data_IF_593386411319
#
_entry.id   IF_593386411319
#
_cell.length_a   1.000
_cell.length_b   1.000
_cell.length_c   1.000
_cell.angle_alpha   90.00
_cell.angle_beta   90.00
_cell.angle_gamma   90.00
#
_symmetry.space_group_name_H-M   'P 1'
#
loop_
_entity.id
_entity.type
_entity.pdbx_description
1 polymer ?
#
# COMPACT_ATOMS: atom_id res chain seq x y z
N UNK A 1 6.73 -24.12 -12.46
CA UNK A 1 6.63 -24.57 -11.48
C UNK A 1 5.44 -25.94 -11.73
N UNK A 2 5.02 -27.21 -12.02
CA UNK A 2 3.66 -27.64 -11.57
C UNK A 2 3.45 -27.29 -10.02
N UNK A 3 1.99 -26.79 -10.35
CA UNK A 3 1.07 -26.86 -9.08
C UNK A 3 1.39 -27.81 -7.68
N UNK A 4 1.54 -28.49 -8.44
CA UNK A 4 1.74 -30.12 -7.31
C UNK A 4 3.12 -30.08 -6.66
N UNK A 5 4.32 -29.70 -7.65
CA UNK A 5 5.53 -28.84 -6.95
C UNK A 5 5.73 -28.18 -5.99
N UNK A 6 4.63 -27.10 -6.40
CA UNK A 6 4.49 -25.90 -5.60
C UNK A 6 4.28 -26.31 -4.24
N UNK A 7 3.21 -27.01 -4.07
CA UNK A 7 2.43 -27.44 -2.80
C UNK A 7 3.11 -27.87 -2.35
N UNK A 8 4.11 -29.04 -2.70
CA UNK A 8 4.85 -30.10 -1.86
C UNK A 8 5.94 -29.27 -1.33
N UNK A 9 6.86 -27.80 -2.10
CA UNK A 9 7.33 -27.35 -0.75
C UNK A 9 6.99 -26.21 -0.34
N UNK A 10 5.49 -25.69 -0.29
CA UNK A 10 4.99 -24.99 0.81
C UNK A 10 4.57 -25.70 1.95
N UNK A 11 3.93 -26.90 1.70
CA UNK A 11 3.82 -27.65 3.09
C UNK A 11 5.22 -28.25 3.63
N UNK A 12 6.48 -28.67 2.88
CA UNK A 12 7.51 -28.92 3.93
C UNK A 12 8.03 -27.76 4.60
N UNK A 13 7.91 -26.16 3.36
CA UNK A 13 8.55 -25.01 4.46
C UNK A 13 7.84 -25.00 5.64
N UNK A 14 6.53 -24.85 5.44
CA UNK A 14 6.04 -24.96 6.96
C UNK A 14 6.10 -25.55 7.99
N UNK A 15 6.50 -26.99 7.22
CA UNK A 15 6.88 -27.80 8.61
C UNK A 15 8.35 -27.89 9.54
N UNK A 16 9.14 -27.08 7.98
CA UNK A 16 10.48 -26.99 8.95
C UNK A 16 10.25 -25.87 9.70
N UNK A 17 9.75 -24.72 9.63
CA UNK A 17 9.72 -23.31 9.81
C UNK A 17 9.14 -23.57 11.19
N UNK A 18 8.68 -25.01 12.08
CA UNK A 18 7.56 -25.06 13.08
C UNK A 18 8.71 -26.26 14.03
N UNK A 19 9.18 -27.17 13.18
CA UNK A 19 9.34 -28.25 13.38
C UNK A 19 11.14 -28.51 13.70
N UNK A 20 11.74 -27.56 12.50
CA UNK A 20 13.39 -27.34 12.24
C UNK A 20 13.18 -28.72 11.01
N UNK A 21 14.24 -29.17 10.08
CA UNK A 21 14.66 -29.93 8.83
C UNK A 21 14.95 -30.71 9.78
N UNK A 22 15.22 -31.49 10.78
CA UNK A 22 15.83 -32.86 10.66
C UNK A 22 14.38 -33.47 11.41
N UNK A 23 13.68 -32.78 12.64
CA UNK A 23 12.37 -33.55 13.12
C UNK A 23 11.37 -33.72 11.98
N UNK A 24 11.09 -33.39 10.96
CA UNK A 24 10.13 -33.54 9.76
C UNK A 24 10.59 -34.55 8.75
N UNK A 25 9.78 -35.87 8.71
CA UNK A 25 9.79 -36.68 7.73
C UNK A 25 9.31 -36.42 6.22
N UNK A 26 9.59 -37.20 5.42
CA UNK A 26 9.03 -37.24 4.00
C UNK A 26 7.70 -37.57 4.19
N UNK A 27 7.30 -38.34 5.16
CA UNK A 27 6.02 -39.16 5.10
C UNK A 27 4.96 -38.08 5.74
N UNK A 28 5.59 -37.13 6.60
CA UNK A 28 4.36 -36.25 7.37
C UNK A 28 4.54 -34.83 6.01
N UNK A 29 5.54 -34.63 4.87
CA UNK A 29 5.25 -33.73 4.18
C UNK A 29 4.41 -34.64 3.29
N UNK A 30 4.10 -35.31 2.78
CA UNK A 30 2.96 -36.25 2.11
C UNK A 30 1.75 -36.11 2.93
N UNK A 31 1.66 -36.09 4.15
CA UNK A 31 0.31 -36.72 4.61
C UNK A 31 -0.02 -35.66 4.95
N UNK A 32 0.74 -34.37 5.11
CA UNK A 32 -0.07 -33.11 5.01
C UNK A 32 -0.61 -32.43 3.58
N UNK A 33 -0.52 -33.01 3.06
CA UNK A 33 -1.00 -32.83 1.28
C UNK A 33 -2.39 -33.89 1.06
N UNK A 34 -2.30 -34.77 2.11
CA UNK A 34 -3.32 -36.17 1.56
C UNK A 34 -2.66 -36.92 0.54
N UNK A 35 -1.45 -37.27 0.43
CA UNK A 35 -0.75 -38.12 -0.46
C UNK A 35 0.41 -39.06 0.13
N UNK A 36 0.34 -39.73 -1.15
CA UNK A 36 1.28 -41.23 -0.29
C UNK A 36 2.88 -40.77 -0.88
N UNK A 37 3.61 -41.10 0.57
CA UNK A 37 5.22 -41.15 0.21
C UNK A 37 5.78 -41.52 -1.59
N UNK A 38 5.28 -42.23 -1.63
CA UNK A 38 5.84 -42.89 -3.30
C UNK A 38 5.24 -41.97 -4.21
N UNK A 39 3.92 -41.13 -3.99
CA UNK A 39 3.92 -40.00 -5.20
C UNK A 39 4.75 -38.94 -5.16
N UNK A 40 4.97 -38.24 -3.65
CA UNK A 40 5.84 -37.33 -3.12
C UNK A 40 7.25 -37.25 -4.11
N UNK A 41 7.91 -39.13 -4.14
CA UNK A 41 8.94 -39.10 -4.54
C UNK A 41 9.27 -39.04 -6.67
N UNK A 42 8.00 -39.36 -6.80
CA UNK A 42 7.89 -38.82 -8.18
C UNK A 42 8.19 -37.42 -8.45
N UNK A 43 8.20 -36.03 -7.69
CA UNK A 43 8.42 -34.89 -7.72
C UNK A 43 10.13 -34.35 -7.48
N UNK A 44 10.29 -35.09 -5.58
CA UNK A 44 11.41 -35.05 -5.41
C UNK A 44 12.26 -36.09 -4.57
N UNK A 45 13.47 -36.18 -5.50
CA UNK A 45 14.41 -37.34 -4.72
C UNK A 45 14.36 -37.45 -3.61
N UNK A 46 14.79 -36.51 -2.63
CA UNK A 46 14.51 -37.37 -0.93
C UNK A 46 14.33 -35.38 0.07
N UNK A 47 14.30 -35.56 1.10
CA UNK A 47 13.92 -34.47 1.48
C UNK A 47 14.89 -33.35 1.58
N UNK A 48 16.60 -33.52 1.43
CA UNK A 48 17.27 -32.59 0.63
C UNK A 48 17.29 -31.96 -0.53
N UNK A 49 16.58 -32.50 -1.62
CA UNK A 49 16.36 -31.79 -2.70
C UNK A 49 14.69 -31.14 -2.62
N UNK A 50 14.13 -31.46 -2.13
CA UNK A 50 12.65 -30.72 -1.22
C UNK A 50 13.60 -29.01 -0.33
N UNK A 51 14.27 -29.09 0.26
CA UNK A 51 15.14 -28.16 0.92
C UNK A 51 16.21 -27.29 0.06
N UNK A 52 16.70 -27.82 -1.17
CA UNK A 52 17.60 -27.00 -1.90
C UNK A 52 16.69 -26.14 -2.78
N UNK A 53 15.65 -27.00 -2.91
CA UNK A 53 14.45 -26.00 -4.16
C UNK A 53 13.49 -25.24 -3.59
N UNK A 54 13.27 -25.28 -2.28
CA UNK A 54 12.99 -24.25 -1.47
C UNK A 54 13.82 -22.78 -1.64
N UNK A 55 15.02 -23.23 -0.76
CA UNK A 55 16.15 -22.18 -1.64
C UNK A 55 16.02 -21.71 -2.89
N UNK A 56 16.10 -22.34 -3.81
CA UNK A 56 15.98 -22.01 -5.35
C UNK A 56 14.80 -21.11 -5.74
N UNK A 57 13.83 -21.65 -5.23
CA UNK A 57 12.64 -21.03 -5.26
C UNK A 57 12.20 -19.40 -4.63
N UNK A 58 12.65 -19.80 -3.42
CA UNK A 58 12.85 -18.51 -2.76
C UNK A 58 13.96 -17.35 -3.67
N UNK A 59 14.78 -17.42 -3.65
CA UNK A 59 15.50 -16.73 -4.99
C UNK A 59 15.32 -16.43 -6.29
N UNK A 60 14.59 -17.39 -6.56
CA UNK A 60 14.05 -16.68 -7.79
C UNK A 60 13.00 -15.40 -8.10
N UNK A 61 11.88 -15.85 -7.04
CA UNK A 61 11.14 -14.66 -6.25
C UNK A 61 11.74 -13.35 -5.61
N UNK A 62 12.98 -13.30 -5.31
CA UNK A 62 13.97 -12.58 -5.10
C UNK A 62 14.15 -11.16 -6.05
N UNK A 63 14.76 -12.25 -6.98
CA UNK A 63 15.61 -11.66 -8.28
C UNK A 63 14.35 -11.21 -8.83
N UNK A 64 13.46 -11.51 -9.38
CA UNK A 64 11.91 -10.85 -9.81
C UNK A 64 11.53 -9.83 -9.47
N UNK A 65 11.95 -9.72 -8.03
CA UNK A 65 11.59 -7.99 -7.14
C UNK A 65 12.52 -7.20 -7.42
N UNK A 66 13.74 -7.80 -7.79
CA UNK A 66 14.71 -6.86 -7.59
C UNK A 66 14.53 -6.29 -9.56
N UNK A 67 14.44 -6.69 -10.18
CA UNK A 67 13.96 -6.05 -11.67
C UNK A 67 12.85 -5.53 -11.27
N UNK A 68 11.62 -5.31 -10.60
CA UNK A 68 10.57 -5.07 -10.89
C UNK A 68 11.00 -3.55 -9.93
N UNK A 69 12.20 -3.60 -9.46
CA UNK A 69 12.34 -2.32 -8.45
C UNK A 69 13.45 -1.53 -9.32
N UNK A 70 14.15 -2.28 -10.17
CA UNK A 70 15.03 -1.61 -10.80
C UNK A 70 16.71 -1.62 -10.15
N UNK A 71 16.99 -2.75 -9.27
CA UNK A 71 17.75 -3.08 -8.55
C UNK A 71 18.93 -4.54 -8.59
N UNK A 72 20.02 -4.27 -8.91
CA UNK A 72 20.62 -5.67 -9.60
C UNK A 72 19.89 -6.85 -8.51
N UNK A 73 19.54 -7.84 -10.01
CA UNK A 73 19.36 -8.98 -9.54
C UNK A 73 20.42 -10.20 -9.11
N UNK A 74 21.77 -9.57 -9.13
CA UNK A 74 22.95 -10.58 -8.57
C UNK A 74 23.95 -9.73 -7.91
N UNK A 75 25.04 -10.48 -7.07
CA UNK A 75 25.94 -9.67 -6.57
C UNK A 75 26.63 -8.83 -7.42
N UNK A 76 27.80 -7.92 -7.47
CA UNK A 76 28.00 -6.85 -7.47
C UNK A 76 29.06 -7.44 -8.75
N UNK A 77 30.03 -8.62 -8.26
CA UNK A 77 30.75 -9.33 -8.95
C UNK A 77 30.67 -9.68 -10.53
N UNK A 78 29.08 -9.60 -10.78
CA UNK A 78 28.73 -10.30 -11.76
C UNK A 78 28.11 -9.66 -12.43
N UNK A 79 27.41 -8.20 -12.28
CA UNK A 79 26.55 -7.38 -12.77
C UNK A 79 27.26 -5.77 -12.09
N UNK A 80 28.47 -5.11 -12.37
CA UNK A 80 28.81 -3.83 -11.79
C UNK A 80 28.49 -2.71 -12.23
N UNK A 81 27.95 -2.82 -13.58
CA UNK A 81 27.14 -1.51 -14.30
C UNK A 81 26.13 -1.36 -13.41
N UNK A 82 25.63 -2.54 -13.12
CA UNK A 82 24.07 -2.19 -12.81
C UNK A 82 23.88 -1.62 -11.58
N UNK A 83 24.84 -1.43 -10.56
CA UNK A 83 25.18 -1.11 -9.00
C UNK A 83 24.98 0.38 -9.56
N UNK A 84 25.52 1.06 -10.55
CA UNK A 84 26.05 2.36 -10.96
C UNK A 84 24.84 2.76 -11.17
N UNK A 85 23.40 2.19 -11.83
CA UNK A 85 22.70 3.09 -12.13
C UNK A 85 21.63 3.33 -11.37
N UNK A 86 21.87 2.73 -9.50
CA UNK A 86 20.62 2.39 -8.84
C UNK A 86 20.70 3.57 -8.40
N UNK A 87 19.22 4.17 -8.16
CA UNK A 87 18.83 5.76 -7.66
C UNK A 87 18.62 5.14 -5.94
N UNK A 88 18.89 6.58 -5.34
CA UNK A 88 18.29 6.20 -3.79
C UNK A 88 16.50 5.40 -3.68
N UNK A 89 15.84 6.78 -4.79
CA UNK A 89 14.52 6.23 -5.14
C UNK A 89 14.06 4.18 -5.24
N UNK A 90 14.97 3.91 -6.34
CA UNK A 90 14.61 2.92 -6.49
C UNK A 90 15.42 1.65 -5.50
N UNK A 91 16.44 1.85 -4.65
CA UNK A 91 16.31 1.30 -3.44
C UNK A 91 15.44 1.47 -2.11
N UNK A 92 14.90 2.78 -2.16
CA UNK A 92 14.22 3.19 -1.34
C UNK A 92 12.79 2.10 -1.39
N UNK A 93 11.90 1.99 -2.91
CA UNK A 93 10.97 0.98 -3.28
C UNK A 93 11.28 -0.30 -2.95
N UNK A 94 12.58 -1.03 -3.52
CA UNK A 94 13.19 -2.26 -3.05
C UNK A 94 13.06 -2.84 -1.79
N UNK A 95 13.30 -1.90 -0.86
CA UNK A 95 13.46 -2.14 0.41
C UNK A 95 11.95 -2.16 0.97
N UNK A 96 11.25 -1.91 0.71
CA UNK A 96 9.70 -0.98 1.77
C UNK A 96 9.35 -3.03 0.60
N UNK A 97 9.36 -3.10 -0.83
CA UNK A 97 8.80 -4.28 -1.19
C UNK A 97 9.30 -5.28 -0.82
N UNK A 98 10.25 -5.63 -0.01
CA UNK A 98 11.37 -6.59 0.70
C UNK A 98 10.61 -6.70 2.10
N UNK A 99 10.27 -5.26 2.72
CA UNK A 99 9.77 -5.79 4.21
C UNK A 99 8.55 -6.20 4.01
N UNK A 100 7.85 -5.64 3.06
CA UNK A 100 6.33 -6.05 3.16
C UNK A 100 6.55 -7.76 2.38
N UNK A 101 6.70 -8.21 1.97
CA UNK A 101 7.17 -9.20 0.98
C UNK A 101 7.48 -10.33 2.51
N UNK A 102 8.67 -10.35 3.06
CA UNK A 102 9.63 -10.77 4.40
C UNK A 102 8.70 -10.69 5.26
N UNK A 103 7.50 -9.97 6.08
CA UNK A 103 6.82 -9.56 6.77
C UNK A 103 5.20 -10.17 6.74
N UNK A 104 4.68 -10.34 5.54
CA UNK A 104 3.09 -10.48 5.17
C UNK A 104 3.19 -11.52 4.51
N UNK A 105 3.84 -12.42 3.82
CA UNK A 105 4.06 -13.46 2.97
C UNK A 105 4.59 -14.83 3.80
N UNK A 106 3.55 -15.52 3.66
CA UNK A 106 3.53 -16.98 4.47
C UNK A 106 4.48 -17.74 3.89
N UNK A 107 5.11 -17.53 2.81
CA UNK A 107 6.43 -18.67 2.30
C UNK A 107 7.47 -17.89 2.91
N UNK A 108 7.84 -16.43 2.84
CA UNK A 108 9.10 -15.39 3.36
C UNK A 108 9.13 -15.87 4.65
N UNK A 109 8.12 -15.46 5.27
CA UNK A 109 7.73 -15.96 6.97
C UNK A 109 8.54 -17.25 7.42
N UNK A 110 8.08 -18.18 6.69
CA UNK A 110 8.32 -19.82 6.91
C UNK A 110 9.49 -19.96 6.73
N UNK A 111 10.30 -19.19 5.60
CA UNK A 111 11.61 -19.47 5.12
C UNK A 111 12.33 -18.67 6.26
N UNK A 112 12.16 -17.52 6.69
CA UNK A 112 13.16 -17.02 7.76
C UNK A 112 13.45 -17.21 8.63
N UNK A 113 11.91 -17.84 9.24
CA UNK A 113 11.61 -19.30 10.69
C UNK A 113 12.66 -20.64 10.60
N UNK A 114 12.57 -20.65 9.76
CA UNK A 114 12.89 -22.21 9.13
C UNK A 114 14.67 -21.83 8.90
N UNK A 115 15.57 -20.63 8.37
CA UNK A 115 16.61 -20.32 8.44
C UNK A 115 17.27 -20.09 9.70
N UNK A 116 16.40 -19.15 10.65
CA UNK A 116 16.60 -19.36 12.25
C UNK A 116 16.81 -20.41 12.82
N UNK A 117 15.72 -21.05 13.17
CA UNK A 117 16.27 -22.73 13.12
C UNK A 117 17.22 -23.48 13.37
N UNK A 118 17.55 -23.33 12.12
CA UNK A 118 18.76 -24.28 11.88
C UNK A 118 20.12 -23.59 11.79
N UNK A 119 20.27 -22.08 11.40
CA UNK A 119 21.62 -21.56 11.80
C UNK A 119 22.61 -21.96 12.81
N UNK A 120 22.10 -23.08 13.39
CA UNK A 120 23.29 -23.34 14.68
C UNK A 120 23.47 -24.71 14.72
N UNK A 121 22.79 -25.61 14.01
CA UNK A 121 22.85 -26.90 14.07
C UNK A 121 24.30 -27.17 13.30
N UNK A 122 24.27 -26.72 12.03
CA UNK A 122 25.40 -26.84 11.13
C UNK A 122 25.78 -25.62 10.48
N UNK A 123 27.68 -25.36 10.06
CA UNK A 123 28.19 -24.65 9.48
C UNK A 123 27.60 -23.99 8.12
N UNK A 124 27.18 -25.41 7.09
CA UNK A 124 26.30 -25.11 6.11
C UNK A 124 24.95 -24.40 6.34
N UNK A 125 24.11 -24.79 7.44
CA UNK A 125 23.06 -23.62 7.71
C UNK A 125 23.42 -22.22 8.32
N UNK A 126 24.35 -21.71 9.34
CA UNK A 126 24.63 -20.92 9.74
C UNK A 126 25.16 -20.23 8.08
N UNK A 127 26.16 -20.46 7.35
CA UNK A 127 26.57 -19.67 6.18
C UNK A 127 25.17 -19.77 5.44
N UNK A 128 24.55 -20.52 5.25
CA UNK A 128 22.95 -20.07 4.44
C UNK A 128 22.28 -18.64 4.98
N UNK A 129 22.24 -19.08 6.21
CA UNK A 129 21.19 -17.61 7.25
C UNK A 129 21.97 -16.61 7.01
N UNK A 130 23.22 -16.19 7.19
CA UNK A 130 24.67 -15.46 6.78
C UNK A 130 24.43 -14.63 5.70
N UNK A 131 24.20 -15.31 4.54
CA UNK A 131 24.28 -15.27 3.10
C UNK A 131 23.00 -14.53 2.84
N UNK A 132 21.20 -15.14 3.64
CA UNK A 132 20.11 -14.64 3.27
C UNK A 132 19.64 -13.43 4.15
N UNK A 133 19.90 -13.27 5.30
CA UNK A 133 19.43 -11.95 6.34
C UNK A 133 20.44 -11.21 7.10
N UNK A 134 21.54 -11.61 6.72
CA UNK A 134 22.86 -10.62 7.57
C UNK A 134 23.90 -10.13 6.62
N UNK A 135 24.91 -11.03 6.26
CA UNK A 135 26.03 -10.15 6.26
C UNK A 135 25.79 -9.90 4.01
N UNK A 136 25.13 -10.90 3.42
CA UNK A 136 24.62 -10.69 2.20
C UNK A 136 24.04 -9.42 1.85
N UNK A 137 23.03 -9.96 2.54
CA UNK A 137 22.21 -7.95 2.28
C UNK A 137 22.91 -6.97 2.43
N UNK A 138 23.95 -7.25 3.88
CA UNK A 138 24.52 -6.05 4.01
C UNK A 138 25.60 -5.80 2.80
N UNK A 139 26.31 -6.47 2.32
CA UNK A 139 27.02 -6.51 1.05
C UNK A 139 26.83 -5.77 0.08
N UNK A 140 25.93 -6.31 -0.23
CA UNK A 140 24.60 -6.24 -1.19
C UNK A 140 24.42 -4.26 -0.92
N UNK A 141 23.76 -3.60 -0.33
CA UNK A 141 23.67 -2.40 0.82
C UNK A 141 24.77 -1.55 0.49
N UNK A 142 26.18 -2.02 0.68
CA UNK A 142 27.18 -1.73 1.14
C UNK A 142 27.82 -1.35 -0.32
N UNK A 143 28.25 -2.69 -1.45
CA UNK A 143 27.79 -2.14 -2.91
C UNK A 143 27.28 -0.93 -3.45
N UNK A 144 26.10 -1.17 -2.92
CA UNK A 144 24.99 0.04 -3.57
C UNK A 144 25.23 1.34 -2.82
N UNK A 145 25.38 1.36 -2.11
CA UNK A 145 26.11 2.74 -1.56
C UNK A 145 27.54 3.13 -1.76
N UNK A 146 28.23 2.49 -2.09
CA UNK A 146 29.75 2.61 -3.11
C UNK A 146 29.82 3.16 -3.89
N UNK A 147 28.63 2.58 -5.14
CA UNK A 147 28.52 3.62 -6.15
C UNK A 147 28.33 4.49 -5.89
N UNK A 148 26.89 5.15 -5.20
CA UNK A 148 26.08 6.30 -4.76
C UNK A 148 26.58 7.19 -4.48
N UNK A 149 28.18 6.98 -4.04
CA UNK A 149 29.21 7.79 -3.21
C UNK A 149 30.23 8.15 -4.13
N UNK A 150 30.44 7.09 -5.29
CA UNK A 150 31.38 7.47 -6.40
C UNK A 150 30.49 8.35 -7.17
N UNK A 151 29.34 7.69 -7.67
CA UNK A 151 28.41 8.85 -8.47
C UNK A 151 28.09 10.30 -7.97
N UNK A 152 28.62 10.37 -7.17
CA UNK A 152 27.89 11.92 -6.26
C UNK A 152 26.34 12.17 -5.87
N UNK A 153 25.94 10.64 -5.49
CA UNK A 153 24.27 10.48 -5.09
C UNK A 153 24.16 11.08 -3.34
N UNK A 154 25.14 10.20 -2.67
CA UNK A 154 25.17 10.10 -1.34
C UNK A 154 27.01 11.23 -0.71
N UNK A 155 26.96 11.99 0.50
CA UNK A 155 28.03 12.49 0.87
C UNK A 155 28.90 11.60 1.17
N UNK A 156 30.05 12.05 1.38
CA UNK A 156 31.03 11.25 1.30
C UNK A 156 31.42 10.32 2.81
N UNK A 157 31.02 9.00 2.83
CA UNK A 157 30.96 8.37 4.05
C UNK A 157 31.40 6.89 4.00
N UNK A 158 31.65 6.01 5.07
CA UNK A 158 32.38 4.73 5.19
C UNK A 158 30.71 3.54 4.46
N UNK A 159 30.90 2.94 3.60
CA UNK A 159 29.69 2.45 2.98
C UNK A 159 28.94 1.15 3.44
N UNK A 160 30.22 0.35 4.04
CA UNK A 160 29.72 -0.35 5.57
C UNK A 160 29.13 -0.11 6.65
N UNK A 161 29.33 1.12 6.86
CA UNK A 161 28.65 1.96 8.44
C UNK A 161 27.50 2.23 7.23
N UNK A 162 27.42 3.10 6.55
CA UNK A 162 25.98 3.11 5.58
C UNK A 162 25.09 1.85 5.69
N UNK A 163 25.76 0.73 5.36
CA UNK A 163 25.10 -0.17 4.94
C UNK A 163 24.37 -0.69 6.19
N UNK A 164 24.78 -0.91 7.74
CA UNK A 164 24.78 -1.00 8.81
C UNK A 164 23.67 -0.15 9.35
N UNK A 165 23.51 1.22 9.35
CA UNK A 165 22.70 1.81 9.71
C UNK A 165 20.92 2.11 8.94
N UNK A 166 21.26 1.75 7.80
CA UNK A 166 20.41 1.43 7.03
C UNK A 166 19.46 0.14 7.05
N UNK A 167 20.31 -1.08 7.36
CA UNK A 167 19.44 -2.29 7.12
C UNK A 167 19.04 -3.03 8.83
N UNK A 168 19.99 -2.38 9.93
CA UNK A 168 19.84 -2.76 10.72
C UNK A 168 18.22 -2.59 11.36
N UNK A 169 17.22 -1.47 11.20
CA UNK A 169 16.00 -1.22 11.35
C UNK A 169 15.21 -2.25 10.55
N UNK A 170 15.35 -2.95 9.29
CA UNK A 170 14.75 -3.27 8.51
C UNK A 170 14.95 -5.03 9.23
N UNK A 171 15.71 -5.51 9.87
CA UNK A 171 16.02 -7.02 10.20
C UNK A 171 15.80 -6.89 11.55
N UNK A 172 15.74 -5.64 12.56
CA UNK A 172 14.92 -5.56 14.06
C UNK A 172 13.48 -5.54 13.63
N UNK A 173 12.74 -4.96 12.76
CA UNK A 173 11.62 -4.78 12.61
C UNK A 173 10.44 -6.04 11.90
N UNK A 174 11.65 -6.87 11.37
CA UNK A 174 10.92 -8.20 10.48
C UNK A 174 10.97 -8.72 11.82
N UNK A 175 12.22 -9.13 12.49
CA UNK A 175 12.06 -9.81 13.91
C UNK A 175 11.24 -10.02 14.91
N UNK A 176 10.39 -8.49 15.30
CA UNK A 176 9.79 -7.62 16.14
C UNK A 176 8.20 -8.93 15.19
N UNK A 177 8.20 -8.56 13.68
CA UNK A 177 6.75 -9.29 12.91
C UNK A 177 6.51 -10.27 12.90
N UNK A 178 7.54 -10.99 13.29
CA UNK A 178 7.21 -12.64 13.46
C UNK A 178 6.57 -13.02 14.32
N UNK A 179 6.53 -12.04 15.90
CA UNK A 179 5.75 -12.42 17.10
C UNK A 179 4.60 -11.70 17.11
N UNK A 180 4.00 -11.19 16.28
CA UNK A 180 2.78 -10.57 15.72
C UNK A 180 1.93 -11.81 14.69
N UNK A 181 0.46 -11.58 15.24
CA UNK A 181 -0.39 -12.56 14.45
C UNK A 181 -1.27 -11.55 13.97
N UNK A 182 -1.17 -10.78 13.84
CA UNK A 182 -1.74 -9.12 13.76
C UNK A 182 -1.02 -8.93 12.67
N UNK A 183 -2.12 -8.78 11.70
CA UNK A 183 -1.85 -7.63 10.39
C UNK A 183 -1.30 -6.39 9.86
N UNK A 184 -2.13 -5.59 11.27
CA UNK A 184 -2.40 -4.02 11.31
C UNK A 184 -0.68 -3.62 12.13
N UNK A 185 0.00 -4.44 13.41
CA UNK A 185 1.00 -4.44 13.72
C UNK A 185 2.20 -4.64 12.56
N UNK A 186 2.17 -5.09 11.78
CA UNK A 186 3.30 -5.35 10.73
C UNK A 186 3.22 -4.20 9.93
N UNK A 187 1.74 -3.95 9.50
CA UNK A 187 1.65 -2.69 8.98
C UNK A 187 1.98 -0.88 9.52
N UNK A 188 2.30 -1.18 10.65
CA UNK A 188 2.79 -0.16 11.58
C UNK A 188 4.33 0.05 11.39
N UNK A 189 4.58 -1.73 11.21
CA UNK A 189 6.14 -1.97 11.25
C UNK A 189 6.73 -1.40 10.45
N UNK A 190 6.28 -1.35 8.92
CA UNK A 190 6.33 -1.44 8.10
C UNK A 190 6.39 0.43 7.66
N UNK A 191 5.79 1.11 8.07
CA UNK A 191 5.52 2.62 7.92
C UNK A 191 6.68 3.08 9.53
N UNK A 192 7.30 2.82 10.10
CA UNK A 192 8.11 2.64 10.74
C UNK A 192 9.35 2.76 10.28
N UNK A 193 9.82 1.98 9.31
CA UNK A 193 10.43 1.58 8.55
C UNK A 193 10.79 2.17 7.40
N UNK A 194 9.58 2.83 6.86
CA UNK A 194 9.94 3.40 5.76
C UNK A 194 10.37 5.42 6.30
N UNK A 195 9.71 5.75 7.28
CA UNK A 195 10.34 6.86 7.99
C UNK A 195 11.63 6.74 8.46
N UNK A 196 12.07 5.94 8.73
CA UNK A 196 13.52 5.58 9.14
C UNK A 196 14.19 5.79 7.42
N UNK A 197 13.60 5.05 6.47
CA UNK A 197 14.34 5.28 5.29
C UNK A 197 14.63 6.86 4.84
N UNK A 198 13.53 7.38 4.96
CA UNK A 198 13.47 8.69 4.80
C UNK A 198 14.64 9.65 5.43
N UNK A 199 14.11 9.26 6.66
CA UNK A 199 15.47 10.14 8.10
C UNK A 199 16.53 9.76 7.24
N UNK A 200 17.31 8.40 6.93
CA UNK A 200 18.67 7.93 6.75
C UNK A 200 19.02 8.90 5.15
N UNK A 201 17.51 8.74 4.14
CA UNK A 201 18.11 9.55 2.90
C UNK A 201 17.98 11.00 2.85
N UNK A 202 17.32 11.38 4.07
CA UNK A 202 17.23 13.17 3.96
C UNK A 202 19.20 13.38 5.03
N UNK A 203 19.40 13.14 5.63
CA UNK A 203 20.65 12.86 6.27
C UNK A 203 22.10 12.91 5.54
N UNK A 204 21.82 11.80 4.35
CA UNK A 204 23.27 11.51 3.53
C UNK A 204 22.65 11.43 2.19
N UNK A 205 21.70 12.00 1.69
CA UNK A 205 21.43 12.65 0.12
C UNK A 205 22.24 14.26 -0.06
N UNK A 206 22.78 13.85 -1.06
CA UNK A 206 23.33 15.42 -1.76
C UNK A 206 22.49 16.10 -1.91
N UNK A 207 22.22 17.64 -1.84
CA UNK A 207 20.83 18.68 -1.96
C UNK A 207 20.45 18.46 -3.75
N UNK A 208 21.14 17.85 -4.43
CA UNK A 208 20.32 17.70 -5.79
C UNK A 208 19.67 16.59 -5.89
N UNK A 209 20.26 15.47 -5.39
CA UNK A 209 19.58 13.98 -5.25
C UNK A 209 18.38 14.01 -4.42
N UNK A 210 18.22 14.91 -3.57
CA UNK A 210 16.98 15.00 -2.46
C UNK A 210 16.20 15.72 -2.89
N UNK A 211 16.53 16.95 -4.15
CA UNK A 211 15.58 17.90 -5.12
C UNK A 211 14.61 16.80 -5.91
N UNK A 212 15.64 15.99 -6.23
CA UNK A 212 15.00 15.05 -7.47
C UNK A 212 14.24 13.49 -6.72
N UNK A 213 14.64 13.32 -5.43
CA UNK A 213 13.50 12.58 -4.59
C UNK A 213 12.02 13.01 -4.14
N UNK A 214 12.27 14.36 -3.87
CA UNK A 214 10.62 15.18 -3.75
C UNK A 214 10.20 15.60 -5.10
N UNK A 215 10.81 15.85 -5.96
CA UNK A 215 10.35 15.98 -7.59
C UNK A 215 9.97 15.20 -7.94
N UNK A 216 9.68 14.19 -7.75
CA UNK A 216 9.35 13.17 -8.09
C UNK A 216 7.71 12.91 -7.84
N UNK A 217 7.35 12.90 -6.89
CA UNK A 217 5.80 13.33 -6.73
C UNK A 217 5.42 14.63 -6.89
N UNK A 218 4.58 14.95 -7.63
CA UNK A 218 3.73 16.04 -8.14
C UNK A 218 2.15 16.26 -7.85
N UNK A 219 1.79 16.91 -7.20
CA UNK A 219 0.36 17.18 -6.98
C UNK A 219 -0.24 18.13 -7.89
N UNK A 220 -0.83 18.55 -8.92
CA UNK A 220 -0.88 19.30 -9.86
C UNK A 220 -3.04 19.62 -10.07
N UNK A 221 -3.43 20.16 -10.06
CA UNK A 221 -4.87 19.99 -10.75
C UNK A 221 -4.73 19.57 -12.22
N UNK A 222 -6.11 18.55 -12.02
CA UNK A 222 -6.45 17.73 -13.53
C UNK A 222 -6.41 19.19 -14.47
N UNK A 223 -6.07 18.76 -15.86
CA UNK A 223 -6.24 18.90 -16.32
C UNK A 223 -7.10 17.69 -18.40
N UNK A 224 -7.20 18.51 -19.25
CA UNK A 224 -8.10 17.35 -19.82
C UNK A 224 -7.65 16.40 -20.37
N UNK A 225 -6.08 16.71 -20.33
CA UNK A 225 -5.24 15.47 -21.00
C UNK A 225 -5.41 14.24 -20.47
N UNK A 226 -5.57 14.90 -18.92
CA UNK A 226 -5.59 13.86 -17.73
C UNK A 226 -7.30 12.97 -17.62
N UNK A 227 -8.41 13.45 -17.72
CA UNK A 227 -9.65 12.59 -17.98
C UNK A 227 -10.10 11.19 -18.19
N UNK A 228 -9.03 11.09 -19.18
CA UNK A 228 -9.22 9.43 -19.43
C UNK A 228 -8.18 8.50 -18.75
N UNK A 229 -7.17 8.70 -18.18
CA UNK A 229 -6.71 8.13 -17.36
C UNK A 229 -7.01 8.45 -15.90
N UNK A 230 -7.43 9.42 -15.40
CA UNK A 230 -8.48 9.68 -14.39
C UNK A 230 -9.39 8.55 -14.00
N UNK A 231 -10.19 8.91 -15.45
CA UNK A 231 -11.40 7.95 -15.20
C UNK A 231 -10.93 6.14 -15.07
N UNK A 232 -9.81 5.77 -15.96
CA UNK A 232 -9.21 4.34 -16.08
C UNK A 232 -9.20 4.36 -14.37
N UNK A 233 -8.38 4.51 -13.84
CA UNK A 233 -7.54 4.63 -12.50
C UNK A 233 -8.59 4.35 -11.48
N UNK A 234 -10.02 5.47 -11.65
CA UNK A 234 -10.53 5.52 -10.76
C UNK A 234 -11.56 4.08 -10.89
N UNK A 235 -11.72 3.57 -12.04
CA UNK A 235 -12.56 2.39 -12.63
C UNK A 235 -11.77 1.15 -11.67
N UNK A 236 -10.10 1.09 -12.18
CA UNK A 236 -9.49 0.00 -11.78
C UNK A 236 -9.38 -0.06 -9.99
N UNK A 237 -9.36 1.63 -9.57
CA UNK A 237 -9.61 1.00 -7.99
C UNK A 237 -10.33 0.96 -6.99
N UNK A 238 -11.63 1.05 -7.83
CA UNK A 238 -13.18 0.80 -7.58
C UNK A 238 -13.69 -0.78 -8.12
N UNK A 239 -13.23 -1.00 -8.94
CA UNK A 239 -14.07 -1.93 -9.32
C UNK A 239 -14.55 -3.40 -8.86
N UNK A 240 -15.52 -3.79 -8.19
CA UNK A 240 -15.86 -4.85 -7.76
C UNK A 240 -15.31 -4.94 -5.89
N UNK A 241 -15.37 -3.20 -5.76
CA UNK A 241 -14.76 -3.01 -4.36
C UNK A 241 -16.75 -2.44 -3.15
N UNK A 242 -17.34 -2.56 -3.82
CA UNK A 242 -18.34 -1.78 -2.96
C UNK A 242 -19.88 -2.80 -3.70
N UNK A 243 -19.72 -2.79 -4.96
CA UNK A 243 -21.03 -3.39 -5.56
C UNK A 243 -20.55 -4.07 -6.74
N UNK A 244 -20.44 -5.37 -7.33
CA UNK A 244 -20.10 -5.87 -8.67
C UNK A 244 -20.20 -4.87 -9.71
N UNK A 245 -18.97 -4.44 -10.62
CA UNK A 245 -18.28 -3.47 -11.56
C UNK A 245 -18.14 -2.13 -10.69
N UNK A 246 -19.05 -1.00 -11.00
CA UNK A 246 -17.70 0.53 -10.73
C UNK A 246 -19.05 1.28 -11.25
N UNK A 247 -19.20 2.35 -9.93
CA UNK A 247 -19.97 3.67 -10.56
C UNK A 247 -19.00 4.89 -10.70
N UNK A 248 -18.10 4.92 -9.92
CA UNK A 248 -17.38 5.93 -9.18
C UNK A 248 -16.57 6.41 -10.32
N UNK A 249 -16.31 5.64 -11.48
CA UNK A 249 -15.79 6.16 -12.49
C UNK A 249 -16.91 6.85 -13.53
N UNK A 250 -17.91 6.90 -13.61
CA UNK A 250 -18.68 7.68 -14.27
C UNK A 250 -19.31 9.03 -13.30
N UNK A 251 -19.06 8.78 -12.14
CA UNK A 251 -19.18 9.93 -11.06
C UNK A 251 -18.19 11.07 -11.50
N UNK A 252 -16.75 10.53 -11.58
CA UNK A 252 -15.55 11.26 -12.02
C UNK A 252 -16.32 11.95 -13.55
N UNK A 253 -16.40 11.60 -14.50
CA UNK A 253 -16.87 12.07 -15.25
C UNK A 253 -17.93 13.02 -15.39
N UNK A 254 -19.19 13.19 -14.72
CA UNK A 254 -19.84 13.96 -14.89
C UNK A 254 -20.00 14.76 -13.93
N UNK A 255 -18.56 15.08 -12.65
CA UNK A 255 -18.29 15.94 -11.54
C UNK A 255 -18.41 17.25 -12.80
N UNK A 256 -17.59 17.28 -13.55
CA UNK A 256 -16.21 18.28 -13.93
C UNK A 256 -17.86 19.29 -14.93
N UNK A 257 -18.72 18.60 -15.11
CA UNK A 257 -19.76 19.45 -16.04
C UNK A 257 -20.52 20.01 -15.27
N UNK A 258 -20.71 19.70 -13.29
CA UNK A 258 -21.20 19.74 -13.01
C UNK A 258 -21.46 21.44 -12.26
N UNK A 259 -22.45 22.47 -12.16
CA UNK A 259 -21.96 23.78 -11.76
C UNK A 259 -21.24 23.97 -9.62
N UNK A 260 -21.33 23.01 -9.19
CA UNK A 260 -21.11 22.90 -8.08
C UNK A 260 -19.46 22.51 -7.74
N UNK A 261 -19.19 22.01 -8.91
CA UNK A 261 -18.08 21.46 -8.80
C UNK A 261 -16.40 22.95 -9.00
N UNK A 262 -16.27 22.28 -7.74
CA UNK A 262 -14.59 23.13 -7.79
C UNK A 262 -13.33 22.33 -8.17
N UNK A 263 -13.23 23.21 -9.28
CA UNK A 263 -11.55 23.01 -10.18
C UNK A 263 -10.51 23.06 -9.43
N UNK A 264 -10.54 24.60 -8.88
CA UNK A 264 -9.30 24.75 -8.04
C UNK A 264 -9.02 23.46 -6.89
N UNK A 265 -9.81 22.29 -6.53
CA UNK A 265 -9.99 21.37 -5.77
C UNK A 265 -9.86 19.95 -6.11
N UNK A 266 -9.79 20.30 -7.49
CA UNK A 266 -9.29 18.85 -8.80
C UNK A 266 -7.58 18.33 -8.69
N UNK A 267 -7.45 17.45 -8.19
CA UNK A 267 -6.15 17.04 -7.81
C UNK A 267 -6.02 16.04 -8.72
N UNK A 268 -4.50 15.66 -9.43
CA UNK A 268 -3.92 14.87 -10.18
C UNK A 268 -2.85 14.39 -8.90
N UNK A 269 -2.09 13.08 -8.79
CA UNK A 269 -0.61 12.99 -8.05
C UNK A 269 0.20 12.12 -9.32
N UNK A 270 0.69 12.94 -9.73
CA UNK A 270 2.15 12.27 -10.50
C UNK A 270 2.86 11.40 -9.47
N UNK A 271 3.54 10.54 -10.17
CA UNK A 271 5.24 9.94 -9.66
C UNK A 271 5.42 9.50 -11.15
N UNK A 272 6.81 10.42 -11.01
CA UNK A 272 6.96 10.14 -12.05
C UNK A 272 6.67 10.52 -13.45
N UNK A 273 6.02 11.74 -13.45
CA UNK A 273 5.53 12.14 -14.52
C UNK A 273 4.21 10.68 -14.65
N UNK A 274 3.91 10.23 -14.12
CA UNK A 274 2.73 9.16 -14.25
C UNK A 274 1.35 9.69 -13.48
N UNK A 275 0.65 9.74 -13.53
CA UNK A 275 -0.78 10.11 -12.73
C UNK A 275 -1.08 8.60 -12.25
N UNK A 276 -1.27 8.60 -11.00
CA UNK A 276 -1.54 7.50 -9.87
C UNK A 276 -2.50 7.79 -9.14
N UNK A 277 -2.92 9.19 -8.53
CA UNK A 277 -4.05 9.13 -8.18
C UNK A 277 -4.78 10.20 -8.63
N UNK A 278 -5.61 10.70 -7.97
CA UNK A 278 -6.79 12.05 -8.43
C UNK A 278 -7.79 12.06 -7.03
N UNK A 279 -8.25 13.06 -6.57
CA UNK A 279 -8.80 13.68 -5.86
C UNK A 279 -10.25 15.27 -6.16
N UNK A 280 -11.40 14.82 -6.42
CA UNK A 280 -11.87 16.03 -6.87
C UNK A 280 -13.38 16.86 -5.72
N UNK A 281 -13.69 17.84 -5.80
CA UNK A 281 -14.37 18.06 -5.05
C UNK A 281 -15.88 18.83 -5.41
N UNK A 282 -16.52 18.61 -4.61
CA UNK A 282 -17.83 20.04 -5.01
C UNK A 282 -18.40 20.36 -3.76
N UNK A 283 -18.97 21.25 -3.82
CA UNK A 283 -19.78 21.94 -2.80
C UNK A 283 -20.90 21.16 -1.98
N UNK A 284 -20.99 21.45 -0.76
CA UNK A 284 -21.84 20.58 -0.10
C UNK A 284 -22.92 21.27 0.64
N UNK A 285 -23.65 21.27 2.09
CA UNK A 285 -24.16 22.13 2.84
C UNK A 285 -24.49 21.57 4.17
N UNK A 286 -24.14 22.59 5.00
CA UNK A 286 -25.18 22.32 6.30
C UNK A 286 -26.24 23.32 6.80
N UNK A 287 -27.51 22.46 7.29
CA UNK A 287 -28.27 23.63 8.00
C UNK A 287 -28.38 23.16 9.48
N UNK A 288 -27.74 24.62 9.76
CA UNK A 288 -28.73 24.77 11.23
C UNK A 288 -29.97 24.77 11.63
N UNK A 289 -30.15 24.90 12.87
CA UNK A 289 -31.18 24.79 13.58
C UNK A 289 -32.27 26.09 13.13
N UNK A 290 -32.09 27.04 13.03
CA UNK A 290 -32.48 28.21 12.33
C UNK A 290 -32.74 27.87 10.78
N UNK A 291 -32.40 26.97 10.33
CA UNK A 291 -32.93 27.14 8.47
C UNK A 291 -30.80 27.75 7.83
N UNK A 292 -30.33 28.39 8.47
CA UNK A 292 -29.09 29.21 8.09
C UNK A 292 -28.26 27.71 7.41
N UNK A 293 -28.27 28.22 6.01
CA UNK A 293 -27.38 27.60 5.14
C UNK A 293 -25.36 28.05 5.01
N UNK A 294 -25.21 27.19 5.72
CA UNK A 294 -23.41 26.58 5.44
C UNK A 294 -23.18 26.14 4.07
N UNK A 295 -22.33 26.62 3.75
CA UNK A 295 -21.55 25.86 2.10
C UNK A 295 -20.56 25.44 2.89
N UNK A 296 -20.14 24.10 2.50
CA UNK A 296 -18.70 23.43 2.86
C UNK A 296 -18.46 22.33 1.34
N UNK A 297 -17.68 21.84 2.07
CA UNK A 297 -16.94 20.78 0.77
C UNK A 297 -17.50 19.28 1.33
N UNK A 298 -17.05 18.91 -0.07
CA UNK A 298 -17.38 17.02 -0.13
C UNK A 298 -17.11 16.75 -1.36
N UNK A 299 -16.23 15.11 -1.16
CA UNK A 299 -15.43 15.27 -2.22
C UNK A 299 -15.80 13.86 -3.00
N UNK A 300 -15.79 13.33 -4.17
CA UNK A 300 -15.91 12.59 -4.97
C UNK A 300 -14.74 11.29 -4.33
N UNK A 301 -14.91 10.31 -5.10
CA UNK A 301 -13.99 8.98 -5.18
C UNK A 301 -12.48 9.93 -5.13
N UNK A 302 -11.35 9.27 -4.10
CA UNK A 302 -10.49 9.41 -3.90
C UNK A 302 -9.84 8.30 -4.50
N UNK A 303 -8.94 8.23 -5.40
CA UNK A 303 -8.16 7.14 -5.86
C UNK A 303 -6.73 6.79 -6.11
N UNK A 304 -6.56 5.74 -5.90
CA UNK A 304 -4.72 5.49 -6.10
C UNK A 304 -4.79 4.30 -6.91
N UNK A 305 -3.91 3.98 -7.66
CA UNK A 305 -4.06 3.01 -9.08
C UNK A 305 -3.58 2.13 -8.07
N UNK A 306 -4.33 0.77 -8.54
CA UNK A 306 -3.67 -0.41 -7.51
C UNK A 306 -2.34 -0.72 -8.13
N UNK A 307 -1.60 -1.25 -7.08
CA UNK A 307 -0.26 -0.94 -7.10
C UNK A 307 0.76 -0.29 -6.55
N UNK A 308 0.22 0.95 -6.40
CA UNK A 308 0.85 2.31 -5.73
C UNK A 308 0.07 2.22 -4.28
N UNK A 309 -1.26 1.73 -3.77
CA UNK A 309 -1.73 1.82 -2.84
C UNK A 309 -1.55 1.52 -1.71
N UNK A 310 -2.00 2.03 -0.20
CA UNK A 310 -1.26 1.70 1.05
C UNK A 310 0.78 2.37 1.16
N UNK A 311 0.60 3.04 0.32
CA UNK A 311 2.24 4.15 0.13
C UNK A 311 1.98 5.09 0.79
N UNK A 312 0.92 5.94 1.28
CA UNK A 312 1.05 7.00 1.97
C UNK A 312 0.54 8.06 0.64
N UNK A 313 0.19 7.83 -0.65
CA UNK A 313 -0.07 8.71 -1.50
C UNK A 313 -1.73 9.14 -1.63
N UNK A 314 -2.38 8.66 -0.73
CA UNK A 314 -3.81 8.66 -1.11
C UNK A 314 -3.95 10.04 -0.14
N UNK A 315 -3.09 10.10 1.39
CA UNK A 315 -3.24 10.86 2.70
C UNK A 315 -2.53 12.28 1.99
N UNK A 316 -1.07 12.13 1.22
CA UNK A 316 -0.48 13.03 0.41
C UNK A 316 -1.58 14.02 0.06
N UNK A 317 -2.36 12.91 -0.96
CA UNK A 317 -3.23 14.26 -2.15
C UNK A 317 -4.14 14.58 -1.15
N UNK A 318 -4.77 14.18 -0.11
CA UNK A 318 -6.00 14.50 1.12
C UNK A 318 -5.35 15.49 1.78
N UNK A 319 -4.42 15.53 2.13
CA UNK A 319 -3.65 16.74 2.59
C UNK A 319 -3.09 18.05 2.15
N UNK A 320 -2.69 17.60 0.68
CA UNK A 320 -2.59 18.65 0.12
C UNK A 320 -4.00 19.39 -0.35
N UNK A 321 -4.59 19.03 -0.60
CA UNK A 321 -6.05 19.06 -0.87
C UNK A 321 -7.14 20.06 0.55
N UNK A 322 -6.41 20.07 1.64
CA UNK A 322 -7.16 20.43 2.87
C UNK A 322 -5.93 21.60 2.94
N UNK A 323 -4.99 21.95 2.49
CA UNK A 323 -4.32 23.20 2.88
C UNK A 323 -4.87 24.10 1.31
N UNK A 324 -5.31 23.70 0.38
CA UNK A 324 -5.79 24.79 -0.92
C UNK A 324 -7.09 24.83 -0.43
N UNK A 325 -8.19 24.05 0.39
CA UNK A 325 -9.47 24.36 0.54
C UNK A 325 -9.70 25.13 1.42
N UNK A 326 -8.75 25.50 2.91
CA UNK A 326 -8.39 26.53 3.73
C UNK A 326 -8.18 27.60 2.87
N UNK A 327 -6.88 27.74 1.85
CA UNK A 327 -6.79 29.07 1.24
C UNK A 327 -7.78 29.58 0.37
N UNK A 328 -8.80 28.85 -0.19
CA UNK A 328 -9.98 28.97 -0.68
C UNK A 328 -10.96 29.49 0.44
N UNK A 329 -10.87 29.66 1.35
CA UNK A 329 -12.06 29.96 2.67
C UNK A 329 -12.96 28.50 3.21
N UNK A 330 -12.94 27.63 2.57
CA UNK A 330 -13.20 26.55 3.48
C UNK A 330 -13.17 25.62 4.42
N UNK A 331 -13.51 25.71 5.49
CA UNK A 331 -13.13 25.69 6.78
C UNK A 331 -13.73 23.98 7.25
N UNK A 332 -14.57 23.28 6.13
CA UNK A 332 -15.32 21.61 7.06
C UNK A 332 -15.39 20.91 5.51
N UNK A 333 -14.69 19.79 5.71
CA UNK A 333 -15.59 18.40 4.73
C UNK A 333 -16.23 17.77 5.18
N UNK A 334 -17.28 17.13 4.21
CA UNK A 334 -18.04 16.05 5.40
C UNK A 334 -18.37 14.97 3.88
N UNK A 335 -18.10 13.93 4.31
CA UNK A 335 -17.63 12.66 3.40
C UNK A 335 -18.74 11.22 3.76
N UNK A 336 -18.71 10.42 3.06
CA UNK A 336 -19.17 9.16 3.26
C UNK A 336 -18.00 8.26 2.89
N UNK A 337 -17.80 7.61 4.15
CA UNK A 337 -16.57 6.45 3.70
C UNK A 337 -16.22 5.43 4.39
N UNK A 338 -15.13 4.54 4.63
CA UNK A 338 -14.77 3.64 5.48
C UNK A 338 -14.35 4.32 6.66
N UNK A 339 -14.16 4.74 7.72
CA UNK A 339 -13.36 5.51 8.90
C UNK A 339 -11.87 4.65 9.01
N UNK A 340 -11.84 3.25 7.96
CA UNK A 340 -10.17 2.94 7.84
C UNK A 340 -9.42 3.20 7.26
N UNK A 341 -9.99 4.23 6.31
CA UNK A 341 -9.31 5.19 5.17
C UNK A 341 -9.02 6.56 5.55
N UNK A 342 -10.09 7.04 6.50
CA UNK A 342 -9.89 8.78 6.49
C UNK A 342 -10.25 9.51 8.45
N UNK A 343 -9.93 8.26 9.15
CA UNK A 343 -9.80 8.78 10.74
C UNK A 343 -8.27 9.40 10.81
N UNK A 344 -6.95 8.55 9.84
CA UNK A 344 -6.39 8.93 9.64
C UNK A 344 -5.89 10.24 9.07
N UNK A 345 -6.66 10.71 8.50
CA UNK A 345 -6.36 11.74 7.88
C UNK A 345 -7.29 13.07 8.85
N UNK A 346 -7.30 12.71 10.30
CA UNK A 346 -8.25 13.51 11.33
C UNK A 346 -9.75 13.56 10.78
N UNK A 347 -10.28 13.15 10.18
CA UNK A 347 -11.91 12.63 10.06
C UNK A 347 -12.41 11.83 11.18
N UNK A 348 -13.31 12.38 11.64
CA UNK A 348 -13.86 11.91 13.16
C UNK A 348 -15.84 11.73 12.59
N UNK A 349 -16.33 10.81 13.41
CA UNK A 349 -17.57 10.62 13.51
C UNK A 349 -18.51 11.79 13.54
N UNK A 350 -19.55 11.87 12.15
CA UNK A 350 -20.17 13.28 12.58
C UNK A 350 -20.78 13.25 13.53
N UNK A 351 -21.41 12.57 14.83
CA UNK A 351 -22.13 12.54 15.83
C UNK A 351 -20.98 13.68 16.66
N UNK A 352 -19.96 13.47 16.48
CA UNK A 352 -19.02 14.27 17.25
C UNK A 352 -19.06 15.66 16.80
N UNK A 353 -19.24 16.16 16.02
CA UNK A 353 -20.16 17.70 15.63
C UNK A 353 -21.15 17.96 15.32
N UNK A 354 -22.11 17.00 15.58
CA UNK A 354 -23.88 16.90 15.94
C UNK A 354 -24.17 17.42 14.46
N UNK A 355 -23.57 16.61 13.36
CA UNK A 355 -23.72 16.66 11.63
C UNK A 355 -24.75 15.70 11.84
N UNK A 356 -25.83 15.79 11.46
CA UNK A 356 -27.01 14.38 11.22
C UNK A 356 -27.71 14.52 9.49
N UNK A 357 -27.98 13.58 9.73
CA UNK A 357 -29.42 13.45 8.24
C UNK A 357 -30.49 14.01 8.66
N UNK A 358 -31.37 14.45 7.75
CA UNK A 358 -32.70 15.18 7.91
C UNK A 358 -33.27 13.90 8.88
N UNK A 359 -33.54 13.08 8.93
CA UNK A 359 -33.76 12.15 9.85
C UNK A 359 -33.32 11.89 11.53
N UNK A 360 -32.07 13.27 11.63
CA UNK A 360 -31.68 12.87 12.98
C UNK A 360 -30.69 12.00 12.99
N UNK A 361 -30.39 11.12 12.53
CA UNK A 361 -30.00 10.20 12.66
C UNK A 361 -28.07 10.30 12.25
N UNK A 362 -27.40 9.56 13.04
CA UNK A 362 -25.68 9.79 12.41
C UNK A 362 -25.13 8.48 11.63
N UNK A 363 -25.03 8.62 10.34
CA UNK A 363 -24.86 7.13 10.02
C UNK A 363 -23.06 7.15 10.11
N UNK A 364 -23.11 5.64 10.29
CA UNK A 364 -21.45 5.13 10.79
C UNK A 364 -20.57 5.35 9.61
N UNK A 365 -21.04 5.54 8.59
CA UNK A 365 -19.72 6.12 7.04
C UNK A 365 -19.80 7.48 7.13
N UNK A 366 -20.38 8.48 7.87
CA UNK A 366 -20.71 10.17 7.47
C UNK A 366 -19.55 10.68 8.60
N UNK A 367 -18.59 10.91 8.20
CA UNK A 367 -17.15 11.61 8.69
C UNK A 367 -17.13 13.14 8.29
N UNK A 368 -16.94 13.64 9.44
CA UNK A 368 -16.55 14.97 9.00
C UNK A 368 -15.16 15.40 9.70
N UNK A 369 -14.50 16.60 9.60
CA UNK A 369 -12.87 17.07 9.38
C UNK A 369 -13.64 18.41 9.16
N UNK A 370 -13.24 19.29 10.52
CA UNK A 370 -12.90 20.34 10.64
C UNK A 370 -11.67 20.71 9.88
N UNK A 371 -11.27 22.28 8.69
CA UNK A 371 -10.23 22.35 8.21
C UNK A 371 -9.80 23.33 9.50
N UNK A 372 -10.66 24.00 9.99
CA UNK A 372 -10.51 24.98 10.97
C UNK A 372 -11.22 24.72 12.52
N UNK A 373 -10.56 24.33 13.34
CA UNK A 373 -10.86 24.13 14.71
C UNK A 373 -12.05 25.19 14.86
N UNK A 374 -13.23 24.33 15.38
CA UNK A 374 -14.70 25.10 16.03
C UNK A 374 -15.97 25.71 14.81
N UNK A 375 -15.56 25.43 13.82
CA UNK A 375 -16.20 25.99 12.64
C UNK A 375 -17.67 25.61 12.36
N UNK A 376 -18.04 24.39 13.65
CA UNK A 376 -19.11 23.46 13.46
C UNK A 376 -19.48 23.66 14.89
N UNK A 377 -18.91 24.60 15.98
CA UNK A 377 -19.28 24.37 17.35
C UNK A 377 -20.49 25.48 17.54
N UNK A 378 -21.63 25.10 18.56
CA UNK A 378 -22.60 25.44 18.85
C UNK A 378 -23.69 25.53 18.31
N UNK A 379 -24.10 24.73 17.34
CA UNK A 379 -25.37 24.07 16.54
C UNK A 379 -25.17 22.66 16.49
N UNK A 380 -26.46 22.45 16.21
CA UNK A 380 -26.88 21.24 15.42
C UNK A 380 -27.10 21.23 13.73
N UNK A 381 -25.84 20.10 13.13
CA UNK A 381 -26.29 20.09 11.85
C UNK A 381 -26.84 19.48 11.04
N UNK A 382 -27.76 19.67 9.87
CA UNK A 382 -28.45 18.55 8.84
C UNK A 382 -27.51 18.55 7.47
N UNK A 383 -26.85 17.53 7.29
CA UNK A 383 -26.00 17.41 6.25
C UNK A 383 -27.31 17.50 5.03
N UNK A 384 -27.16 18.19 4.18
CA UNK A 384 -27.12 18.11 2.50
C UNK A 384 -26.68 18.15 1.37
N UNK A 385 -26.45 16.66 0.80
CA UNK A 385 -25.41 16.38 -0.05
C UNK A 385 -25.32 16.99 -1.64
N UNK A 386 -24.92 16.94 -2.10
CA UNK A 386 -24.84 17.60 -3.49
C UNK A 386 -25.56 16.94 -4.54
N UNK A 387 -26.22 17.11 -5.60
CA UNK A 387 -27.07 16.42 -6.06
C UNK A 387 -26.29 15.42 -7.16
N UNK A 388 -24.70 15.77 -7.44
CA UNK A 388 -24.30 15.05 -8.11
C UNK A 388 -23.52 13.43 -7.86
N UNK A 389 -23.36 13.51 -6.36
CA UNK A 389 -23.26 12.43 -5.54
C UNK A 389 -24.76 10.96 -6.05
N UNK A 390 -25.86 11.68 -6.07
CA UNK A 390 -26.94 10.38 -6.17
C UNK A 390 -26.87 9.90 -8.18
N UNK A 391 -25.79 9.14 -8.24
CA UNK A 391 -25.34 8.64 -9.41
C UNK A 391 -26.84 7.55 -9.50
N UNK A 392 -27.23 7.39 -11.54
CA UNK A 392 -27.91 6.43 -11.67
C UNK A 392 -26.96 5.22 -12.11
N UNK A 393 -27.10 3.97 -11.64
CA UNK A 393 -26.71 2.79 -11.70
C UNK A 393 -26.60 2.23 -12.97
N UNK A 394 -28.01 2.83 -13.67
CA UNK A 394 -28.59 2.87 -15.21
C UNK A 394 -28.03 3.25 -16.57
N UNK A 395 -27.22 5.15 -15.77
CA UNK A 395 -26.29 5.30 -16.49
C UNK A 395 -24.91 4.86 -16.71
N UNK A 396 -24.48 4.79 -14.98
CA UNK A 396 -22.92 4.42 -14.99
C UNK A 396 -22.91 3.30 -15.68
N UNK A 397 -23.65 2.52 -15.93
CA UNK A 397 -23.52 0.50 -16.07
C UNK A 397 -23.52 1.08 -18.01
N UNK A 398 -24.40 1.83 -18.51
CA UNK A 398 -24.46 2.23 -19.64
C UNK A 398 -22.95 3.16 -20.27
N UNK A 399 -22.48 3.67 -19.22
CA UNK A 399 -21.51 4.33 -19.28
C UNK A 399 -20.01 3.60 -19.21
N UNK A 400 -20.18 2.36 -18.51
CA UNK A 400 -19.06 1.14 -18.43
C UNK A 400 -19.43 0.34 -19.40
N UNK A 401 -20.38 -0.20 -19.76
CA UNK A 401 -20.21 -0.86 -21.34
C UNK A 401 -19.96 -0.60 -22.73
N UNK A 402 -19.19 0.84 -22.29
CA UNK A 402 -18.48 1.38 -23.91
C UNK A 402 -17.05 1.12 -23.16
N UNK A 403 -16.47 0.59 -22.80
CA UNK A 403 -15.18 0.72 -22.05
C UNK A 403 -15.08 -0.86 -22.11
N UNK A 404 -13.20 -1.04 -21.99
CA UNK A 404 -13.05 -2.51 -21.99
C UNK A 404 -13.55 -3.33 -20.80
N UNK A 405 -13.93 -4.75 -21.55
CA UNK A 405 -14.90 -5.57 -20.63
C UNK A 405 -14.34 -5.86 -19.40
N UNK A 406 -14.62 -5.45 -17.99
CA UNK A 406 -13.90 -6.03 -16.83
C UNK A 406 -15.22 -6.79 -16.40
N UNK A 407 -14.68 -8.41 -15.46
CA UNK A 407 -15.15 -9.44 -15.24
C UNK A 407 -15.82 -8.82 -13.37
N UNK A 408 -16.95 -8.68 -13.57
CA UNK A 408 -18.13 -8.56 -12.12
C UNK A 408 -17.78 -9.43 -11.29
N UNK A 409 -17.36 -9.62 -9.85
CA UNK A 409 -17.23 -10.60 -8.90
C UNK A 409 -17.98 -9.91 -8.03
N UNK A 410 -18.32 -10.82 -7.06
CA UNK A 410 -19.02 -10.49 -5.98
C UNK A 410 -17.42 -10.70 -4.87
N UNK A 411 -17.27 -9.90 -3.52
CA UNK A 411 -16.20 -9.59 -2.66
C UNK A 411 -16.83 -9.52 -1.49
N UNK A 412 -16.00 -10.27 -0.41
CA UNK A 412 -16.24 -9.56 1.06
C UNK A 412 -16.47 -8.37 1.48
N UNK A 413 -15.63 -7.37 0.67
CA UNK A 413 -15.89 -6.06 0.86
C UNK A 413 -17.40 -5.29 0.32
N UNK A 414 -17.98 -5.58 -0.38
CA UNK A 414 -19.40 -5.43 -0.76
C UNK A 414 -20.15 -5.73 0.85
N UNK A 415 -20.36 -6.65 1.18
CA UNK A 415 -20.96 -7.07 2.49
C UNK A 415 -20.57 -6.16 3.60
N UNK A 416 -18.97 -6.10 3.69
CA UNK A 416 -18.90 -4.92 4.73
C UNK A 416 -18.79 -3.49 4.38
N UNK A 417 -19.53 -3.08 3.23
CA UNK A 417 -20.32 -1.87 2.91
C UNK A 417 -21.07 -1.87 3.26
N UNK A 418 -21.91 -2.33 2.28
CA UNK A 418 -23.33 -3.00 2.89
C UNK A 418 -23.61 -1.98 4.80
N UNK A 419 -23.05 -3.29 5.64
CA UNK A 419 -23.01 -3.10 6.80
C UNK A 419 -22.90 -2.08 7.07
N UNK A 420 -21.72 -0.99 6.81
CA UNK A 420 -21.56 -0.08 7.30
C UNK A 420 -22.08 0.86 6.65
N UNK A 421 -22.86 0.85 5.44
CA UNK A 421 -24.00 2.23 5.03
C UNK A 421 -25.18 1.94 5.39
N UNK A 422 -25.62 1.18 5.97
CA UNK A 422 -26.62 1.04 6.53
C UNK A 422 -26.70 1.43 8.38
N UNK A 423 -25.60 1.22 8.64
CA UNK A 423 -25.33 1.31 10.36
C UNK A 423 -25.51 3.00 10.17
N UNK A 424 -25.95 2.60 11.89
CA UNK A 424 -25.93 4.43 12.40
C UNK A 424 -25.26 4.39 13.95
N UNK A 425 -24.76 4.99 14.36
CA UNK A 425 -24.20 5.22 15.50
C UNK A 425 -25.64 6.11 17.02
N UNK A 426 -26.20 5.25 17.24
CA UNK A 426 -27.10 5.49 18.96
C UNK A 426 -26.59 6.32 19.49
N UNK A 427 -27.34 7.24 20.36
CA UNK A 427 -27.13 8.27 21.26
C UNK A 427 -26.04 7.53 22.63
#
# INVERSE_FOLDING_TARGET
>A
MTDTKESILKAALGLFAVKGYEAVSVSQIAGALGMTKGALYKHYKNKRDIFDSIFTYVCELDAERSRKSGVPEKEFSEMPDSFSDVSPKSLKEYMLSQFHYWSMDETACNFRKMLTLEQYKTTEAGTLYEKVLTDGPLTYIEDIFREMIIHGKLIKAEPRQLAVEFYAPFYLLLNMADRTGRKKDKEEMEAVYEKQMDDFFRKYLLPEEETRMQEMINIRNEEKADYAIVEQITREAFYNMYVPGCVEHYLVHIMREHEDFIPELDFVLELNGTVIGNIMYTKAWLLDEEGNKKEILTFGPVCIKPGYQRRGYGRKLIEHSFEKAVKLGYDTVVIFGSPVNYVGCGFKSCKKYNVGTENGKYPSAMMVRELIPGALDGHKWIYQDNPVMAISEEEAQKYDDTLEKMEKKCQPSQDEFYIMSHSFIEE
#
